data_IF_448465851654
#
_entry.id   IF_448465851654
#
_cell.length_a   1.000
_cell.length_b   1.000
_cell.length_c   1.000
_cell.angle_alpha   90.00
_cell.angle_beta   90.00
_cell.angle_gamma   90.00
#
_symmetry.space_group_name_H-M   'P 1'
#
loop_
_entity.id
_entity.type
_entity.pdbx_description
1 polymer ?
#
# COMPACT_ATOMS: atom_id res chain seq x y z
N UNK A 1 31.48 15.70 10.75
CA UNK A 1 31.46 15.77 8.96
C UNK A 1 30.09 16.50 9.11
N UNK A 2 28.97 16.71 10.21
CA UNK A 2 27.25 18.09 9.81
C UNK A 2 28.25 19.22 9.85
N UNK A 3 28.88 19.82 10.65
CA UNK A 3 29.46 21.10 10.53
C UNK A 3 30.02 21.17 9.43
N UNK A 4 30.79 20.65 8.72
CA UNK A 4 31.59 20.84 7.86
C UNK A 4 30.64 20.87 6.18
N UNK A 5 29.40 20.04 6.08
CA UNK A 5 28.75 20.27 5.10
C UNK A 5 28.16 21.38 5.62
N UNK A 6 27.16 21.64 6.90
CA UNK A 6 26.97 22.75 7.02
C UNK A 6 27.12 24.11 6.54
N UNK A 7 28.73 24.02 7.02
CA UNK A 7 29.34 25.35 6.43
C UNK A 7 29.48 25.43 5.00
N UNK A 8 29.57 24.51 3.99
CA UNK A 8 29.93 24.34 2.80
C UNK A 8 28.19 24.60 2.20
N UNK A 9 27.36 24.33 3.14
CA UNK A 9 26.20 24.67 2.29
C UNK A 9 25.66 26.17 2.68
N UNK A 10 26.40 27.05 4.08
CA UNK A 10 25.88 28.47 3.86
C UNK A 10 26.84 29.06 3.05
N UNK A 11 28.05 28.49 2.80
CA UNK A 11 29.06 29.56 1.97
C UNK A 11 28.74 29.64 0.61
N UNK A 12 28.00 28.32 0.04
CA UNK A 12 27.49 28.14 -1.61
C UNK A 12 26.07 28.61 -1.58
N UNK A 13 25.00 28.55 -0.70
CA UNK A 13 23.97 29.10 -0.72
C UNK A 13 24.27 31.03 -0.49
N UNK A 14 24.96 31.64 0.31
CA UNK A 14 25.12 32.90 0.32
C UNK A 14 25.90 33.29 -1.18
N UNK A 15 26.79 32.69 -1.77
CA UNK A 15 27.56 32.98 -2.32
C UNK A 15 26.42 33.15 -3.70
N UNK A 16 25.84 31.70 -4.07
CA UNK A 16 24.87 31.77 -5.23
C UNK A 16 23.65 32.60 -5.10
N UNK A 17 22.97 32.71 -3.64
CA UNK A 17 22.10 34.00 -3.71
C UNK A 17 22.03 35.35 -4.33
N UNK A 18 23.98 35.67 -4.11
CA UNK A 18 23.87 36.96 -4.93
C UNK A 18 23.82 36.91 -6.44
N UNK A 19 23.41 35.69 -7.03
CA UNK A 19 23.23 35.64 -8.53
C UNK A 19 21.96 35.11 -8.98
N UNK A 20 21.44 34.38 -7.84
CA UNK A 20 20.30 33.76 -8.75
C UNK A 20 19.01 33.54 -7.17
N UNK A 21 17.88 32.95 -7.78
CA UNK A 21 16.93 33.34 -5.96
C UNK A 21 17.35 32.15 -5.79
N UNK A 22 17.01 32.19 -4.29
CA UNK A 22 17.36 31.01 -3.44
C UNK A 22 16.09 29.95 -3.46
N UNK A 23 15.09 29.77 -4.53
CA UNK A 23 14.60 28.29 -4.58
C UNK A 23 15.83 27.79 -5.74
N UNK A 24 16.43 28.17 -6.49
CA UNK A 24 17.19 27.51 -7.50
C UNK A 24 18.61 27.52 -6.65
N UNK A 25 19.56 28.56 -5.71
CA UNK A 25 20.42 28.66 -5.29
C UNK A 25 20.48 27.33 -4.06
N UNK A 26 19.49 27.22 -3.36
CA UNK A 26 19.37 25.97 -2.36
C UNK A 26 19.29 24.92 -2.30
N UNK A 27 18.98 24.14 -3.21
CA UNK A 27 19.10 22.77 -3.99
C UNK A 27 20.74 22.74 -4.40
N UNK A 28 21.08 23.77 -5.06
CA UNK A 28 22.50 23.72 -5.60
C UNK A 28 23.54 23.61 -4.13
N UNK A 29 23.36 24.33 -3.01
CA UNK A 29 23.65 24.43 -2.11
C UNK A 29 24.24 23.30 -1.28
N UNK A 30 22.74 22.51 -1.29
CA UNK A 30 22.76 21.29 -0.62
C UNK A 30 23.69 20.07 -1.45
N UNK A 31 23.80 20.12 -2.74
CA UNK A 31 24.24 19.36 -3.31
C UNK A 31 25.73 19.46 -3.27
N UNK A 32 26.45 20.39 -3.20
CA UNK A 32 27.43 20.73 -2.77
C UNK A 32 28.17 20.52 -1.24
N UNK A 33 27.17 20.58 -1.05
CA UNK A 33 27.11 20.14 0.85
C UNK A 33 27.28 18.90 1.05
N UNK A 34 26.34 18.15 0.24
CA UNK A 34 26.19 16.54 -0.19
C UNK A 34 27.56 16.24 -0.27
N UNK A 35 28.14 16.45 -1.43
CA UNK A 35 29.37 16.10 -2.38
C UNK A 35 30.63 16.00 -1.03
N UNK A 36 30.95 17.51 -0.57
CA UNK A 36 31.62 17.39 0.50
C UNK A 36 31.84 16.51 1.36
N UNK A 37 30.32 16.40 2.25
CA UNK A 37 30.13 15.54 3.17
C UNK A 37 30.62 14.17 2.85
N UNK A 38 29.84 13.38 1.43
CA UNK A 38 30.39 12.04 1.02
C UNK A 38 32.14 12.07 0.80
N UNK A 39 32.39 12.89 -0.02
CA UNK A 39 34.30 12.83 0.03
C UNK A 39 34.70 12.74 1.35
N UNK A 40 34.40 12.94 2.43
CA UNK A 40 34.52 13.28 3.97
C UNK A 40 34.57 12.04 4.29
N UNK A 41 33.17 11.57 4.26
CA UNK A 41 32.45 10.16 4.60
C UNK A 41 33.57 8.97 4.00
N UNK A 42 33.64 9.05 2.43
CA UNK A 42 34.31 7.90 2.02
C UNK A 42 35.89 8.06 2.59
N UNK A 43 36.67 9.08 2.53
CA UNK A 43 37.75 9.37 3.50
C UNK A 43 37.96 8.66 5.13
N UNK A 44 36.90 8.32 5.85
CA UNK A 44 36.93 8.35 7.45
C UNK A 44 36.23 6.97 7.78
N UNK A 45 35.08 6.58 7.19
CA UNK A 45 34.24 5.93 7.83
C UNK A 45 33.72 4.67 7.22
N UNK A 46 33.79 4.16 5.79
CA UNK A 46 33.09 3.35 5.38
C UNK A 46 33.55 1.76 5.77
N UNK A 47 33.87 1.49 6.71
CA UNK A 47 34.37 0.01 7.59
C UNK A 47 33.71 0.16 8.53
N UNK A 48 33.86 0.35 9.98
CA UNK A 48 33.19 0.25 11.24
C UNK A 48 31.95 0.12 11.77
N UNK A 49 31.28 1.37 10.58
CA UNK A 49 29.82 1.89 11.60
C UNK A 49 28.58 0.63 10.57
N UNK A 50 28.81 0.18 9.49
CA UNK A 50 28.22 -0.53 8.39
C UNK A 50 28.26 -2.30 8.77
N UNK A 51 28.80 -2.97 9.10
CA UNK A 51 29.18 -4.08 9.65
C UNK A 51 29.66 -5.20 8.38
N UNK A 52 29.79 -4.47 7.33
CA UNK A 52 30.01 -4.96 5.79
C UNK A 52 28.51 -5.07 5.17
N UNK A 53 27.14 -4.54 5.75
CA UNK A 53 26.61 -5.07 5.09
C UNK A 53 25.95 -3.94 3.76
N UNK A 54 25.31 -3.91 2.57
CA UNK A 54 25.58 -3.05 1.86
C UNK A 54 23.84 -1.97 2.36
N UNK A 55 24.77 -1.01 2.42
CA UNK A 55 23.58 -0.28 2.62
C UNK A 55 22.64 0.44 2.13
N UNK A 56 21.05 -0.04 2.38
CA UNK A 56 20.16 0.12 1.80
C UNK A 56 20.05 1.12 0.73
N UNK A 57 20.51 1.08 -0.85
CA UNK A 57 20.54 2.35 -1.97
C UNK A 57 19.08 2.95 -1.66
N UNK A 58 17.88 2.46 -1.18
CA UNK A 58 16.88 3.49 -1.08
C UNK A 58 16.72 4.67 -0.04
N UNK A 59 17.69 4.42 1.14
CA UNK A 59 17.96 5.57 1.77
C UNK A 59 18.96 7.01 0.96
N UNK A 60 19.40 6.50 0.70
CA UNK A 60 20.29 7.98 -0.05
C UNK A 60 19.14 8.09 -0.99
N UNK A 61 18.70 7.75 -1.99
CA UNK A 61 17.47 8.60 -2.70
C UNK A 61 16.59 9.11 -2.17
N UNK A 62 15.73 8.28 -0.84
CA UNK A 62 14.67 9.29 -0.07
C UNK A 62 15.84 10.67 0.39
N UNK A 63 17.09 10.36 1.27
CA UNK A 63 17.89 11.28 1.10
C UNK A 63 17.63 12.71 0.39
N UNK A 64 18.48 12.10 -0.84
CA UNK A 64 18.16 13.13 -1.87
C UNK A 64 16.88 13.94 -2.48
N UNK A 65 15.88 12.68 -2.72
CA UNK A 65 14.56 13.21 -2.89
C UNK A 65 13.88 14.03 -2.05
N UNK A 66 13.94 13.93 -0.98
CA UNK A 66 13.22 14.68 -0.08
C UNK A 66 13.98 15.97 0.16
N UNK A 67 15.44 15.92 0.56
CA UNK A 67 16.27 17.37 0.39
C UNK A 67 16.21 17.84 -0.43
N UNK A 68 16.26 17.36 -1.77
CA UNK A 68 16.22 18.38 -3.24
C UNK A 68 14.70 19.07 -3.22
N UNK A 69 13.82 18.43 -2.75
CA UNK A 69 12.37 19.26 -2.89
C UNK A 69 12.35 19.97 -1.98
N UNK A 70 12.63 19.63 -0.38
CA UNK A 70 12.90 20.62 0.30
C UNK A 70 13.42 21.98 0.01
N UNK A 71 14.50 21.88 -0.35
CA UNK A 71 15.77 22.59 -0.65
C UNK A 71 15.29 23.89 -1.79
N UNK A 72 14.42 23.12 -2.92
CA UNK A 72 13.60 24.00 -3.84
C UNK A 72 12.18 24.65 -2.96
N UNK A 73 11.23 23.87 -2.28
CA UNK A 73 9.86 24.74 -1.94
C UNK A 73 10.35 25.37 -0.91
N UNK A 74 11.09 25.34 -0.06
CA UNK A 74 11.45 26.18 1.36
C UNK A 74 11.57 27.42 1.52
N UNK A 75 12.61 27.91 0.45
CA UNK A 75 12.44 29.02 0.15
C UNK A 75 11.39 29.86 -0.44
N UNK A 76 10.15 28.78 -1.05
CA UNK A 76 8.98 30.09 -1.56
C UNK A 76 8.07 30.35 -0.30
N UNK A 77 8.24 29.03 0.33
CA UNK A 77 7.58 28.85 2.01
C UNK A 77 7.73 29.81 3.08
N UNK A 78 9.02 30.47 2.98
CA UNK A 78 9.82 31.21 4.20
C UNK A 78 8.63 32.31 4.16
N UNK A 79 8.21 33.22 5.41
CA UNK A 79 7.51 34.53 5.68
C UNK A 79 8.67 35.62 5.07
N UNK A 80 8.51 36.93 4.24
CA UNK A 80 9.16 37.59 4.01
C UNK A 80 9.62 38.35 5.04
N UNK A 81 9.29 38.30 6.23
CA UNK A 81 9.14 39.08 7.39
C UNK A 81 10.40 39.04 8.17
N UNK A 82 11.21 37.33 7.61
CA UNK A 82 12.20 37.03 8.85
C UNK A 82 13.23 37.31 8.03
N UNK A 83 14.07 37.97 8.86
CA UNK A 83 15.58 38.36 8.26
C UNK A 83 16.57 37.74 7.76
N UNK A 84 17.12 37.87 6.52
CA UNK A 84 18.23 37.33 6.00
C UNK A 84 19.11 36.05 7.02
N UNK A 85 19.59 36.51 7.86
CA UNK A 85 20.54 35.97 8.98
C UNK A 85 19.98 34.46 9.18
N UNK A 86 18.56 34.78 9.52
CA UNK A 86 17.52 33.67 9.90
C UNK A 86 17.19 33.01 9.09
N UNK A 87 16.98 33.49 7.69
CA UNK A 87 16.42 32.82 6.90
C UNK A 87 17.40 31.77 6.09
N UNK A 88 18.95 32.16 5.90
CA UNK A 88 19.86 30.87 5.56
C UNK A 88 20.15 30.07 6.78
N UNK A 89 20.00 30.41 8.01
CA UNK A 89 20.27 29.22 9.23
C UNK A 89 19.23 28.11 8.74
N UNK A 90 17.92 28.86 8.47
CA UNK A 90 16.72 27.82 8.24
C UNK A 90 17.28 26.70 6.66
N UNK A 91 17.37 27.49 5.83
CA UNK A 91 18.34 27.27 4.63
C UNK A 91 18.60 25.96 4.92
N UNK A 92 20.11 25.99 5.65
CA UNK A 92 20.75 25.38 5.56
C UNK A 92 21.06 24.17 6.87
N UNK A 93 20.29 24.56 7.89
CA UNK A 93 20.20 23.56 8.70
C UNK A 93 18.74 22.66 9.06
N UNK A 94 17.80 22.68 7.63
CA UNK A 94 16.41 21.93 7.52
C UNK A 94 16.99 20.85 7.14
N UNK A 95 18.05 20.91 5.64
CA UNK A 95 18.07 19.29 5.52
C UNK A 95 19.32 18.56 5.63
N UNK A 96 19.93 19.55 6.86
CA UNK A 96 20.84 18.68 8.31
C UNK A 96 20.33 17.92 8.94
N UNK A 97 19.28 18.51 9.25
CA UNK A 97 18.33 17.94 10.18
C UNK A 97 17.13 16.89 9.70
N UNK A 98 17.04 17.09 8.47
CA UNK A 98 16.09 15.77 7.76
C UNK A 98 16.96 14.52 7.60
N UNK A 99 18.17 15.12 7.11
CA UNK A 99 19.33 13.73 6.89
C UNK A 99 19.41 13.43 8.45
N UNK A 100 19.25 14.14 9.69
CA UNK A 100 19.30 13.19 10.46
C UNK A 100 18.66 12.24 10.77
N UNK A 101 17.67 12.90 10.81
CA UNK A 101 16.35 11.89 10.96
C UNK A 101 16.05 10.70 9.97
N UNK A 102 16.14 10.88 8.67
CA UNK A 102 16.53 9.83 8.20
C UNK A 102 17.31 9.15 7.99
N UNK A 103 18.78 8.97 8.77
CA UNK A 103 19.59 8.34 8.83
C UNK A 103 19.28 7.44 10.47
N UNK A 104 18.41 8.18 11.10
CA UNK A 104 18.63 7.45 12.51
C UNK A 104 17.55 6.93 12.19
N UNK A 105 16.16 6.83 11.12
CA UNK A 105 15.54 5.97 10.75
C UNK A 105 16.26 4.60 10.36
N UNK A 106 16.90 5.26 9.28
CA UNK A 106 17.65 4.10 8.44
C UNK A 106 18.94 3.19 9.63
N UNK A 107 19.70 3.74 10.50
CA UNK A 107 19.97 2.73 11.78
C UNK A 107 18.99 2.32 12.00
N UNK A 108 17.91 2.32 12.80
CA UNK A 108 16.81 1.87 13.19
C UNK A 108 16.34 0.03 12.47
N UNK A 109 16.21 1.01 11.06
CA UNK A 109 15.27 -0.08 9.94
C UNK A 109 16.64 -0.70 9.77
N UNK A 110 18.05 -1.04 10.04
CA UNK A 110 19.13 -1.83 9.83
C UNK A 110 19.01 -2.71 11.29
N UNK A 111 19.31 -2.47 12.25
CA UNK A 111 19.67 -3.16 13.56
C UNK A 111 18.26 -4.06 13.76
N UNK A 112 17.09 -3.89 13.29
CA UNK A 112 15.97 -4.50 13.29
C UNK A 112 15.97 -6.11 12.43
N UNK A 113 16.73 -6.17 11.31
CA UNK A 113 17.05 -7.26 10.55
C UNK A 113 17.67 -8.58 10.98
N UNK A 114 18.38 -7.97 12.04
CA UNK A 114 19.58 -9.22 12.34
C UNK A 114 19.01 -10.61 12.78
N UNK A 115 17.87 -10.53 13.32
CA UNK A 115 17.86 -11.96 14.31
C UNK A 115 16.17 -12.17 14.35
N UNK A 116 15.52 -11.88 13.99
CA UNK A 116 14.26 -11.94 14.05
C UNK A 116 13.58 -12.30 11.94
N UNK A 117 12.78 -13.36 12.43
CA UNK A 117 12.29 -13.98 11.37
C UNK A 117 10.89 -14.33 11.83
N UNK A 118 10.02 -13.60 10.59
CA UNK A 118 8.73 -13.89 11.00
C UNK A 118 8.18 -14.38 9.67
N UNK A 119 7.52 -15.64 9.43
CA UNK A 119 6.91 -16.54 8.49
C UNK A 119 5.68 -15.55 7.79
N UNK A 120 5.62 -14.71 6.43
CA UNK A 120 5.03 -14.12 5.95
C UNK A 120 3.95 -14.91 5.46
N UNK A 121 2.46 -14.57 5.64
CA UNK A 121 1.11 -14.82 5.13
C UNK A 121 1.03 -14.85 3.97
N UNK A 122 0.88 -16.10 2.74
CA UNK A 122 0.67 -15.03 1.31
C UNK A 122 -0.88 -15.48 0.89
N UNK A 123 -0.82 -14.83 0.25
CA UNK A 123 -2.67 -14.30 0.18
C UNK A 123 -2.78 -13.87 -1.34
N UNK A 124 -4.42 -14.23 -1.57
CA UNK A 124 -4.74 -14.17 -2.85
C UNK A 124 -5.77 -13.41 -3.29
N UNK A 125 -5.89 -12.10 -3.58
CA UNK A 125 -7.32 -11.28 -3.86
C UNK A 125 -8.15 -11.96 -5.14
N UNK A 126 -9.14 -11.81 -5.19
CA UNK A 126 -10.46 -11.98 -6.43
C UNK A 126 -10.73 -13.16 -6.37
N UNK A 127 -10.87 -14.33 -5.64
CA UNK A 127 -11.65 -15.27 -5.78
C UNK A 127 -13.00 -14.76 -5.83
N UNK A 128 -13.41 -15.85 -7.32
CA UNK A 128 -14.77 -15.73 -7.05
C UNK A 128 -15.04 -14.84 -8.95
N UNK A 129 -14.16 -13.95 -8.68
CA UNK A 129 -14.10 -13.55 -10.15
C UNK A 129 -14.08 -14.00 -11.29
N UNK A 130 -13.63 -15.17 -11.56
CA UNK A 130 -13.42 -15.91 -12.89
C UNK A 130 -13.30 -17.44 -12.30
N UNK A 131 -13.92 -18.24 -13.46
CA UNK A 131 -12.89 -19.71 -13.20
C UNK A 131 -11.33 -20.03 -13.68
N UNK A 132 -11.08 -19.01 -13.99
CA UNK A 132 -9.32 -18.76 -14.46
C UNK A 132 -8.57 -18.32 -12.71
N UNK A 133 -9.23 -17.11 -12.41
CA UNK A 133 -8.80 -16.84 -10.77
C UNK A 133 -8.86 -17.93 -10.13
N UNK A 134 -10.22 -18.56 -9.93
CA UNK A 134 -10.38 -19.54 -8.71
C UNK A 134 -9.90 -20.92 -9.09
N UNK A 135 -9.35 -21.53 -10.28
CA UNK A 135 -8.56 -22.65 -10.56
C UNK A 135 -7.27 -22.12 -9.94
N UNK A 136 -6.19 -20.84 -10.11
CA UNK A 136 -5.10 -20.83 -9.86
C UNK A 136 -5.04 -20.57 -8.13
N UNK A 137 -6.08 -19.89 -7.60
CA UNK A 137 -5.73 -19.68 -5.91
C UNK A 137 -6.12 -20.96 -5.54
N UNK A 138 -7.39 -21.85 -6.14
CA UNK A 138 -7.46 -23.23 -5.19
C UNK A 138 -6.46 -24.28 -5.39
N UNK A 139 -5.77 -24.59 -6.74
CA UNK A 139 -4.74 -24.97 -6.53
C UNK A 139 -3.72 -24.80 -5.72
N UNK A 140 -3.15 -23.58 -6.03
CA UNK A 140 -2.10 -23.17 -4.92
C UNK A 140 -2.47 -23.62 -3.15
N UNK A 141 -4.23 -23.09 -3.20
CA UNK A 141 -4.13 -23.25 -1.79
C UNK A 141 -4.69 -25.04 -1.41
N UNK A 142 -4.58 -25.72 -2.55
CA UNK A 142 -4.49 -27.23 -2.28
C UNK A 142 -3.20 -27.75 -2.20
N UNK A 143 -1.89 -26.79 -2.52
CA UNK A 143 -0.74 -27.25 -2.26
C UNK A 143 0.06 -26.54 -1.09
N UNK A 144 -1.04 -26.11 -0.32
CA UNK A 144 0.05 -25.32 0.81
C UNK A 144 0.98 -24.25 0.26
N UNK A 145 0.71 -23.42 -0.85
CA UNK A 145 0.64 -22.08 -1.26
C UNK A 145 0.63 -21.13 -0.83
N UNK A 146 -0.99 -21.14 -0.56
CA UNK A 146 -1.71 -19.99 0.04
C UNK A 146 -2.10 -20.27 1.76
N UNK A 147 -1.92 -18.72 2.23
CA UNK A 147 -2.77 -19.52 3.85
C UNK A 147 -4.04 -18.22 3.55
N UNK A 148 -4.51 -17.88 3.03
CA UNK A 148 -6.00 -16.80 3.05
C UNK A 148 -6.05 -16.97 1.77
N UNK A 149 -7.33 -16.59 0.76
CA UNK A 149 -7.92 -15.85 0.27
C UNK A 149 -8.86 -14.40 0.46
N UNK A 150 -9.26 -13.65 -0.62
CA UNK A 150 -10.43 -12.68 -0.25
C UNK A 150 -11.03 -13.18 -1.56
N UNK A 151 -12.56 -13.46 -0.97
CA UNK A 151 -13.55 -13.91 -1.62
C UNK A 151 -14.22 -12.21 -2.08
N UNK A 152 -14.60 -12.02 -3.22
CA UNK A 152 -15.65 -11.03 -4.06
C UNK A 152 -16.63 -11.46 -4.43
N UNK A 153 -17.45 -11.28 -3.15
CA UNK A 153 -18.96 -11.87 -3.13
C UNK A 153 -19.95 -11.45 -4.33
N UNK A 154 -19.60 -10.33 -5.22
CA UNK A 154 -20.41 -9.97 -6.28
C UNK A 154 -20.03 -10.62 -7.50
N UNK A 155 -18.65 -11.27 -7.39
CA UNK A 155 -18.46 -12.17 -8.86
C UNK A 155 -18.78 -12.95 -9.06
N UNK A 156 -19.12 -13.06 -10.20
CA UNK A 156 -20.01 -13.91 -11.29
C UNK A 156 -20.03 -15.55 -10.79
N UNK A 157 -18.66 -15.73 -10.37
CA UNK A 157 -18.46 -17.12 -10.30
C UNK A 157 -17.99 -17.71 -8.59
N UNK A 158 -18.44 -16.45 -7.54
CA UNK A 158 -18.29 -16.10 -6.16
C UNK A 158 -18.83 -17.80 -5.45
N UNK A 159 -19.98 -18.28 -5.71
CA UNK A 159 -20.55 -19.55 -5.07
C UNK A 159 -19.92 -20.60 -5.56
N UNK A 160 -19.12 -20.70 -7.02
CA UNK A 160 -18.20 -21.90 -7.32
C UNK A 160 -17.20 -21.53 -6.38
N UNK A 161 -16.26 -20.99 -6.13
CA UNK A 161 -15.14 -20.27 -5.70
C UNK A 161 -14.97 -20.35 -4.30
N UNK A 162 -16.23 -20.37 -3.78
CA UNK A 162 -16.41 -20.88 -2.35
C UNK A 162 -16.72 -21.99 -1.88
N UNK A 163 -17.54 -22.50 -2.88
CA UNK A 163 -17.52 -24.00 -2.60
C UNK A 163 -16.32 -24.79 -2.76
N UNK A 164 -15.93 -24.74 -3.73
CA UNK A 164 -14.34 -25.09 -3.89
C UNK A 164 -13.19 -24.72 -2.79
N UNK A 165 -13.22 -23.84 -2.13
CA UNK A 165 -12.73 -23.18 -0.94
C UNK A 165 -12.87 -23.66 0.01
N UNK A 166 -14.04 -23.99 0.08
CA UNK A 166 -14.72 -25.14 1.54
C UNK A 166 -14.20 -26.13 1.74
N UNK A 167 -14.41 -26.79 0.53
CA UNK A 167 -14.17 -28.22 0.51
C UNK A 167 -12.03 -28.23 0.70
N UNK A 168 -11.70 -27.16 0.24
CA UNK A 168 -10.09 -27.36 0.87
C UNK A 168 -10.03 -27.23 2.08
N UNK A 169 -10.97 -26.49 3.47
CA UNK A 169 -10.67 -25.93 4.59
C UNK A 169 -10.56 -27.41 5.16
N UNK A 170 -11.83 -28.38 4.77
CA UNK A 170 -11.64 -29.50 5.12
C UNK A 170 -10.68 -30.30 5.37
N UNK A 171 -9.63 -30.65 4.32
CA UNK A 171 -8.75 -30.98 4.45
C UNK A 171 -7.22 -30.30 5.21
N UNK A 172 -7.20 -28.75 4.90
CA UNK A 172 -6.70 -27.30 5.42
C UNK A 172 -7.02 -26.32 6.04
N UNK A 173 -7.64 -26.81 7.32
CA UNK A 173 -8.13 -26.04 8.35
C UNK A 173 -7.82 -24.39 8.69
N UNK A 174 -6.47 -24.18 8.49
CA UNK A 174 -5.41 -23.11 8.91
C UNK A 174 -6.24 -22.02 7.48
N UNK A 175 -6.84 -22.26 6.22
CA UNK A 175 -6.96 -21.56 5.80
C UNK A 175 -7.95 -20.56 5.87
N UNK A 176 -7.50 -19.24 5.57
CA UNK A 176 -8.54 -18.27 5.78
C UNK A 176 -9.52 -17.46 4.86
N UNK A 177 -10.42 -17.52 4.55
CA UNK A 177 -11.16 -16.44 4.07
C UNK A 177 -11.85 -15.10 4.19
N UNK A 178 -11.49 -13.94 3.56
CA UNK A 178 -11.73 -12.62 3.73
C UNK A 178 -12.72 -12.13 2.43
N UNK A 179 -13.63 -11.43 2.77
CA UNK A 179 -14.69 -10.56 2.85
C UNK A 179 -13.97 -9.25 1.54
N UNK A 180 -13.85 -9.99 0.11
CA UNK A 180 -13.25 -8.66 -0.37
C UNK A 180 -14.31 -8.01 -0.57
N UNK A 181 -14.44 -6.45 0.43
CA UNK A 181 -15.23 -5.66 -0.16
C UNK A 181 -14.85 -4.89 -1.92
N UNK A 182 -15.95 -5.28 -2.54
CA UNK A 182 -15.89 -4.22 -3.38
C UNK A 182 -16.85 -2.91 -3.94
N UNK A 183 -16.10 -1.60 -4.34
CA UNK A 183 -17.07 -0.80 -4.71
C UNK A 183 -17.27 0.09 -5.72
N UNK A 184 -15.88 -0.58 -6.84
CA UNK A 184 -15.87 -0.04 -7.88
C UNK A 184 -16.11 -0.44 -9.03
N UNK A 185 -16.21 -1.78 -9.24
CA UNK A 185 -17.10 -2.28 -10.61
C UNK A 185 -18.28 -3.43 -9.94
N UNK A 186 -18.57 -4.33 -10.86
CA UNK A 186 -19.08 -5.22 -10.54
C UNK A 186 -20.77 -5.43 -10.42
N UNK A 187 -21.70 -6.23 -10.14
CA UNK A 187 -22.73 -5.71 -9.73
C UNK A 187 -22.88 -5.23 -8.65
N UNK A 188 -23.91 -4.51 -7.70
CA UNK A 188 -24.10 -4.44 -6.93
C UNK A 188 -24.99 -5.47 -5.79
N UNK A 189 -24.73 -5.97 -4.62
CA UNK A 189 -25.40 -7.13 -4.00
C UNK A 189 -26.47 -6.38 -2.64
N UNK A 190 -26.71 -5.10 -2.93
CA UNK A 190 -28.05 -4.55 -2.68
C UNK A 190 -29.12 -4.31 -3.69
N UNK A 191 -30.38 -4.00 -3.57
CA UNK A 191 -31.47 -3.40 -4.68
C UNK A 191 -30.66 -2.44 -5.56
N UNK A 192 -30.32 -2.35 -6.96
CA UNK A 192 -29.90 -1.56 -7.54
C UNK A 192 -30.86 -0.48 -7.69
N UNK A 193 -31.79 -0.67 -7.20
CA UNK A 193 -33.38 0.95 -7.32
C UNK A 193 -32.94 1.57 -5.79
N UNK A 194 -32.28 1.29 -4.88
CA UNK A 194 -31.92 1.86 -3.52
C UNK A 194 -30.68 2.45 -3.49
N UNK A 195 -29.91 2.76 -4.93
CA UNK A 195 -28.64 3.03 -4.75
C UNK A 195 -28.33 3.62 -6.28
N UNK A 196 -29.16 4.53 -6.22
CA UNK A 196 -29.11 5.27 -7.55
C UNK A 196 -27.87 6.21 -8.00
N UNK A 197 -26.90 6.57 -6.72
CA UNK A 197 -25.68 7.10 -7.05
C UNK A 197 -24.44 6.25 -7.04
N UNK A 198 -24.60 5.41 -6.77
CA UNK A 198 -23.93 4.14 -6.38
C UNK A 198 -23.36 3.26 -8.09
N UNK A 199 -24.75 3.21 -8.74
CA UNK A 199 -24.87 1.74 -9.95
C UNK A 199 -25.36 3.23 -11.44
N UNK A 200 -25.11 1.92 -12.50
CA UNK A 200 -25.12 2.26 -13.77
C UNK A 200 -26.45 2.08 -14.16
N UNK A 201 -27.25 2.21 -15.18
CA UNK A 201 -28.42 1.62 -15.96
C UNK A 201 -28.13 -0.13 -16.05
N UNK A 202 -27.21 -0.33 -14.97
CA UNK A 202 -27.11 -2.07 -15.69
C UNK A 202 -26.94 -2.55 -14.56
N UNK A 203 -27.26 -1.71 -12.96
CA UNK A 203 -26.80 -2.26 -11.82
C UNK A 203 -25.90 -2.60 -11.22
N UNK A 204 -24.83 -2.13 -12.19
CA UNK A 204 -23.39 -2.02 -11.79
C UNK A 204 -22.66 -1.08 -11.18
N UNK A 205 -21.97 -1.00 -10.07
CA UNK A 205 -20.90 -0.35 -9.10
C UNK A 205 -20.68 1.00 -10.48
N UNK A 206 -20.38 2.48 -10.36
CA UNK A 206 -20.02 3.15 -11.50
C UNK A 206 -18.79 3.88 -10.91
N UNK A 207 -18.45 4.21 -9.20
CA UNK A 207 -17.72 4.83 -8.93
C UNK A 207 -15.89 4.68 -8.57
N UNK A 208 -14.89 5.17 -9.64
CA UNK A 208 -13.78 4.79 -9.40
C UNK A 208 -13.53 4.97 -7.83
N UNK A 209 -12.40 4.44 -7.37
CA UNK A 209 -11.39 4.20 -5.93
C UNK A 209 -11.10 6.19 -6.05
N UNK A 210 -10.50 6.87 -7.11
CA UNK A 210 -10.46 8.64 -6.95
C UNK A 210 -11.96 9.23 -7.01
N UNK A 211 -12.84 8.82 -7.18
CA UNK A 211 -14.37 9.40 -6.89
C UNK A 211 -14.62 9.34 -5.11
N UNK A 212 -15.16 8.16 -4.85
CA UNK A 212 -14.69 7.66 -3.22
C UNK A 212 -13.73 8.50 -2.39
N UNK A 213 -12.04 8.65 -2.97
CA UNK A 213 -11.74 9.25 -2.25
C UNK A 213 -11.84 11.21 -2.35
N UNK A 214 -12.33 11.76 -3.31
CA UNK A 214 -12.87 13.08 -3.10
C UNK A 214 -13.50 13.01 -2.91
N UNK A 215 -14.66 11.99 -2.29
CA UNK A 215 -16.38 12.22 -1.80
C UNK A 215 -15.72 12.80 -0.46
N UNK A 216 -14.41 11.62 -0.21
CA UNK A 216 -14.22 11.87 1.68
C UNK A 216 -13.92 13.11 1.87
N UNK A 217 -13.49 14.02 1.00
CA UNK A 217 -12.86 15.42 0.85
C UNK A 217 -14.25 16.24 1.63
N UNK A 218 -15.32 16.13 1.32
CA UNK A 218 -16.63 17.24 1.35
C UNK A 218 -16.83 17.04 2.83
N UNK A 219 -17.15 18.19 3.45
CA UNK A 219 -18.13 18.11 4.53
C UNK A 219 -18.86 16.90 5.05
N UNK A 220 -18.60 16.46 6.34
CA UNK A 220 -19.55 15.53 6.65
C UNK A 220 -21.26 15.57 6.36
N UNK A 221 -21.90 17.01 7.34
CA UNK A 221 -22.95 17.89 6.62
C UNK A 221 -22.94 17.99 5.25
N UNK A 222 -22.35 17.52 4.17
CA UNK A 222 -22.66 17.95 3.12
C UNK A 222 -24.35 16.89 2.66
N UNK A 223 -24.92 17.55 1.89
CA UNK A 223 -25.99 16.76 1.69
C UNK A 223 -26.17 15.58 0.83
N UNK A 224 -25.24 15.77 0.00
CA UNK A 224 -25.24 14.86 -1.21
C UNK A 224 -24.08 13.76 -1.08
N UNK A 225 -23.29 14.25 -0.09
CA UNK A 225 -21.96 13.01 0.71
C UNK A 225 -23.35 12.30 1.63
N UNK A 226 -23.78 12.32 2.57
CA UNK A 226 -24.91 11.72 3.44
C UNK A 226 -25.64 11.10 2.50
N UNK A 227 -25.97 11.25 1.24
CA UNK A 227 -26.65 10.65 0.23
C UNK A 227 -26.19 9.61 0.20
N UNK A 228 -24.87 9.97 -0.41
CA UNK A 228 -23.81 8.72 -0.81
C UNK A 228 -23.31 7.57 0.41
N UNK A 229 -23.48 8.03 1.22
CA UNK A 229 -23.20 7.45 2.52
C UNK A 229 -24.48 6.32 3.28
N UNK A 230 -25.56 6.94 2.85
CA UNK A 230 -27.00 6.42 3.39
C UNK A 230 -26.74 4.94 2.77
N UNK A 231 -26.77 5.15 0.77
CA UNK A 231 -26.76 4.38 -0.34
C UNK A 231 -25.45 3.22 0.01
N UNK A 232 -24.07 4.02 0.32
CA UNK A 232 -22.81 2.66 0.95
C UNK A 232 -23.16 1.68 2.15
N UNK A 233 -24.05 2.34 2.68
CA UNK A 233 -24.53 1.88 3.88
C UNK A 233 -24.91 0.31 3.77
N UNK A 234 -26.10 0.34 2.47
CA UNK A 234 -27.01 -0.58 1.93
C UNK A 234 -25.80 -1.70 1.36
N UNK A 235 -25.22 -0.74 0.36
CA UNK A 235 -24.54 -2.21 -0.56
C UNK A 235 -23.31 -2.79 0.65
N UNK A 236 -22.82 -1.88 1.65
CA UNK A 236 -22.10 -3.27 2.42
C UNK A 236 -22.82 -3.90 3.25
N UNK A 237 -23.99 -3.51 4.07
CA UNK A 237 -24.83 -4.41 4.50
C UNK A 237 -24.93 -5.67 3.83
N UNK A 238 -25.75 -5.59 2.41
CA UNK A 238 -26.12 -6.57 1.38
C UNK A 238 -24.69 -7.59 1.10
N UNK A 239 -23.31 -7.06 1.03
CA UNK A 239 -22.16 -7.64 0.82
C UNK A 239 -21.85 -8.66 2.37
N UNK A 240 -21.58 -7.84 3.25
CA UNK A 240 -21.74 -8.59 4.35
C UNK A 240 -22.41 -9.64 4.29
N UNK A 241 -24.31 -9.76 4.55
CA UNK A 241 -24.93 -10.53 4.50
C UNK A 241 -24.90 -11.82 2.79
N UNK A 242 -24.60 -11.45 2.02
CA UNK A 242 -24.16 -12.42 1.18
C UNK A 242 -22.81 -12.80 1.45
N UNK A 243 -21.39 -12.47 2.36
CA UNK A 243 -20.42 -13.62 2.89
C UNK A 243 -20.76 -13.51 3.97
N UNK A 244 -22.18 -13.92 4.71
CA UNK A 244 -22.47 -14.46 5.41
C UNK A 244 -23.33 -15.99 5.37
N UNK A 245 -24.15 -15.42 3.74
CA UNK A 245 -24.90 -16.94 3.26
C UNK A 245 -23.73 -18.06 3.11
N UNK A 246 -22.54 -17.72 2.77
CA UNK A 246 -21.29 -18.73 2.36
C UNK A 246 -20.88 -19.23 3.64
N UNK A 247 -19.85 -18.19 5.01
CA UNK A 247 -19.49 -18.74 5.59
C UNK A 247 -19.89 -18.95 7.01
N UNK A 248 -21.36 -18.65 7.14
CA UNK A 248 -22.29 -18.85 8.23
C UNK A 248 -22.01 -17.59 9.20
N UNK A 249 -21.31 -17.86 10.52
CA UNK A 249 -21.26 -17.05 11.77
C UNK A 249 -20.07 -16.39 12.09
N UNK A 250 -19.16 -17.08 11.37
CA UNK A 250 -17.22 -17.17 11.57
C UNK A 250 -17.32 -15.59 11.36
N UNK A 251 -16.04 -15.24 12.51
CA UNK A 251 -15.35 -13.80 12.38
C UNK A 251 -15.41 -13.24 11.03
N UNK A 252 -15.64 -12.43 10.12
CA UNK A 252 -15.62 -11.62 9.00
C UNK A 252 -13.79 -11.11 9.31
N UNK A 253 -12.95 -11.35 8.27
CA UNK A 253 -11.78 -11.03 8.06
C UNK A 253 -12.48 -9.81 6.83
N UNK A 254 -11.93 -8.50 6.89
CA UNK A 254 -12.44 -7.45 5.54
C UNK A 254 -10.83 -7.24 5.56
N UNK A 255 -10.79 -7.10 3.75
CA UNK A 255 -10.11 -6.02 3.28
C UNK A 255 -11.49 -5.57 1.91
N UNK A 256 -10.58 -5.15 0.78
CA UNK A 256 -11.30 -4.16 -0.45
C UNK A 256 -10.54 -4.62 -1.71
N UNK A 257 -11.38 -4.94 -2.97
CA UNK A 257 -10.96 -4.51 -3.91
C UNK A 257 -10.18 -3.04 -4.21
N UNK A 258 -9.12 -3.39 -5.08
CA UNK A 258 -8.43 -1.70 -5.04
C UNK A 258 -8.30 -1.24 -3.99
N UNK A 259 -8.53 -2.08 -2.77
CA UNK A 259 -7.98 -1.16 -1.49
C UNK A 259 -9.41 -0.64 -1.18
N UNK A 260 -10.42 -0.60 -1.60
CA UNK A 260 -11.29 0.70 -1.35
C UNK A 260 -11.60 0.76 -0.02
N UNK A 261 -11.65 -0.30 0.93
CA UNK A 261 -11.31 -0.63 2.42
C UNK A 261 -11.13 0.64 3.06
N UNK A 262 -9.88 1.03 2.69
CA UNK A 262 -9.24 2.37 3.49
C UNK A 262 -9.57 3.71 3.11
N UNK A 263 -10.32 3.83 2.36
CA UNK A 263 -10.76 4.94 1.69
C UNK A 263 -11.41 5.80 2.89
N UNK A 264 -11.44 7.19 3.39
CA UNK A 264 -12.03 7.23 4.54
C UNK A 264 -13.52 7.58 4.64
N UNK A 265 -14.32 7.64 3.80
CA UNK A 265 -15.77 7.29 3.80
C UNK A 265 -16.17 6.15 3.77
N UNK A 266 -15.77 5.37 3.42
CA UNK A 266 -15.75 3.82 3.36
C UNK A 266 -14.72 3.11 4.82
N UNK A 267 -13.87 3.15 5.08
CA UNK A 267 -13.80 2.70 5.93
C UNK A 267 -14.18 3.10 7.30
N UNK A 268 -14.95 4.49 7.47
CA UNK A 268 -16.07 4.91 8.57
C UNK A 268 -17.17 3.59 8.58
N UNK A 269 -17.89 3.90 6.98
CA UNK A 269 -18.75 2.89 7.12
C UNK A 269 -18.87 1.18 7.17
N UNK A 270 -17.79 0.56 7.06
CA UNK A 270 -17.21 -0.92 7.57
C UNK A 270 -16.75 -0.69 9.17
N UNK A 271 -16.19 0.66 9.68
CA UNK A 271 -16.16 0.62 11.35
C UNK A 271 -17.72 0.35 12.19
N UNK A 272 -18.37 1.04 11.10
CA UNK A 272 -19.77 1.30 12.17
C UNK A 272 -20.61 0.09 12.04
N UNK A 273 -20.04 -1.30 11.02
CA UNK A 273 -21.20 -2.40 11.06
C UNK A 273 -20.38 -3.36 11.86
N UNK A 274 -18.58 -3.15 11.89
CA UNK A 274 -17.70 -4.04 12.27
C UNK A 274 -18.13 -5.29 14.02
N UNK A 275 -18.78 -4.55 14.82
CA UNK A 275 -19.50 -4.77 16.04
C UNK A 275 -20.77 -5.69 15.63
N UNK A 276 -21.35 -5.16 15.31
CA UNK A 276 -22.59 -5.95 14.84
C UNK A 276 -22.44 -6.87 13.62
N UNK A 277 -21.50 -6.72 13.04
CA UNK A 277 -21.02 -8.07 12.03
C UNK A 277 -19.92 -9.05 12.60
N UNK A 278 -19.56 -9.20 14.01
CA UNK A 278 -18.36 -9.82 14.10
C UNK A 278 -16.80 -9.59 13.53
N UNK A 279 -17.00 -8.26 12.48
CA UNK A 279 -15.81 -8.42 11.80
C UNK A 279 -14.51 -8.07 12.96
N UNK A 280 -13.47 -8.91 13.08
CA UNK A 280 -12.62 -8.82 13.81
C UNK A 280 -11.26 -8.30 13.47
N UNK A 281 -10.91 -8.26 11.96
CA UNK A 281 -10.17 -7.93 11.33
C UNK A 281 -9.71 -7.50 9.97
N UNK A 282 -9.10 -6.11 9.59
CA UNK A 282 -8.68 -5.44 8.69
C UNK A 282 -7.57 -5.09 8.14
N UNK A 283 -7.24 -5.48 6.59
CA UNK A 283 -5.92 -5.20 6.34
C UNK A 283 -5.65 -3.82 5.85
N UNK A 284 -4.50 -3.68 5.89
CA UNK A 284 -3.77 -2.33 6.22
C UNK A 284 -2.97 -2.74 5.06
N UNK A 285 -2.37 -1.68 4.25
CA UNK A 285 -1.30 -1.73 3.25
C UNK A 285 -0.45 -1.01 3.21
N UNK A 286 0.14 -1.25 5.02
CA UNK A 286 1.72 -0.54 4.88
C UNK A 286 2.59 -1.48 4.38
N UNK A 287 3.31 -1.19 3.45
CA UNK A 287 4.06 -1.91 2.40
C UNK A 287 5.71 -1.04 2.94
N UNK A 288 6.48 -1.58 3.53
CA UNK A 288 7.82 -1.32 3.52
C UNK A 288 8.73 -1.15 2.39
N UNK A 289 9.46 -0.60 1.43
CA UNK A 289 9.74 -0.30 0.60
C UNK A 289 11.23 -1.71 0.11
N UNK A 290 11.07 -2.51 -0.81
CA UNK A 290 11.92 -3.68 -0.68
C UNK A 290 13.13 -2.92 -0.90
N UNK A 291 14.34 -3.94 -0.24
CA UNK A 291 15.82 -3.80 -0.53
C UNK A 291 16.31 -4.88 -1.48
N UNK A 292 17.87 -4.42 -1.90
CA UNK A 292 18.06 -5.39 -3.19
C UNK A 292 17.57 -5.73 -4.47
N UNK A 293 16.77 -4.86 -4.58
CA UNK A 293 15.91 -4.53 -6.06
C UNK A 293 17.27 -3.74 -7.18
N UNK A 294 17.33 -4.61 -8.34
CA UNK A 294 17.89 -3.55 -9.34
C UNK A 294 16.85 -2.09 -9.57
N UNK A 295 18.19 -1.14 -10.14
CA UNK A 295 17.43 0.24 -10.49
C UNK A 295 16.13 0.26 -11.28
N UNK A 296 15.94 -1.34 -12.10
CA UNK A 296 14.90 -1.00 -13.77
C UNK A 296 13.25 -1.14 -13.04
N UNK A 297 13.19 -2.14 -11.60
CA UNK A 297 12.15 -2.24 -11.18
C UNK A 297 11.53 -0.89 -10.78
N UNK A 298 12.27 -0.23 -9.58
CA UNK A 298 12.26 1.20 -9.42
C UNK A 298 11.88 1.79 -10.63
N UNK A 299 12.27 1.57 -11.40
CA UNK A 299 12.01 2.65 -12.88
C UNK A 299 10.85 2.19 -13.52
N UNK A 300 10.30 1.08 -13.41
CA UNK A 300 8.70 0.05 -13.76
C UNK A 300 7.51 0.45 -12.60
N UNK A 301 7.95 0.67 -11.53
CA UNK A 301 7.12 0.80 -10.23
C UNK A 301 6.78 2.67 -10.53
N UNK A 302 7.22 3.48 -11.05
CA UNK A 302 7.07 4.60 -11.22
C UNK A 302 6.56 4.73 -12.34
N UNK A 303 6.69 4.26 -13.71
CA UNK A 303 6.23 3.88 -15.12
C UNK A 303 4.47 3.32 -14.70
N UNK A 304 4.66 2.76 -14.33
CA UNK A 304 2.93 1.86 -13.80
C UNK A 304 2.11 2.79 -12.50
N UNK A 305 2.78 3.54 -11.91
CA UNK A 305 2.33 4.69 -11.22
C UNK A 305 1.91 3.87 -9.59
N UNK A 306 2.90 2.63 -9.33
CA UNK A 306 2.93 1.90 -8.68
C UNK A 306 3.15 2.65 -7.52
N UNK A 307 4.55 3.69 -7.34
CA UNK A 307 4.88 4.84 -6.48
C UNK A 307 3.93 5.06 -5.97
N UNK A 308 3.24 6.26 -6.69
CA UNK A 308 2.42 6.48 -6.20
C UNK A 308 0.91 6.19 -5.31
N UNK A 309 0.24 4.53 -6.21
CA UNK A 309 -0.55 3.89 -5.46
C UNK A 309 0.01 3.62 -4.07
N UNK A 310 0.82 3.35 -3.69
CA UNK A 310 2.17 3.03 -2.42
C UNK A 310 2.06 4.20 -1.53
N UNK A 311 2.42 5.33 -2.18
CA UNK A 311 2.50 6.12 -1.59
C UNK A 311 0.75 7.02 -0.83
N UNK A 312 0.08 7.06 -1.20
CA UNK A 312 -1.65 7.10 -0.89
C UNK A 312 -2.03 6.32 -0.03
N UNK A 313 -1.73 4.90 -0.58
CA UNK A 313 -2.20 3.51 0.37
C UNK A 313 -1.44 3.82 1.88
N UNK A 314 -0.15 4.15 1.56
CA UNK A 314 0.72 4.42 2.89
C UNK A 314 0.04 5.42 3.97
N UNK A 315 -0.58 6.49 3.04
CA UNK A 315 -1.15 7.72 3.86
C UNK A 315 -2.34 7.21 4.32
N UNK A 316 -3.26 6.34 3.67
CA UNK A 316 -4.65 5.72 4.08
C UNK A 316 -4.50 4.70 5.05
N UNK A 317 -3.53 3.67 5.52
CA UNK A 317 -3.29 2.72 6.06
C UNK A 317 -3.35 3.18 7.21
N UNK A 318 -2.31 4.38 7.37
CA UNK A 318 -1.72 5.00 8.72
C UNK A 318 -2.70 5.85 9.41
N UNK A 319 -3.64 6.50 8.41
CA UNK A 319 -4.60 7.25 9.10
C UNK A 319 -5.76 6.55 9.54
N UNK A 320 -5.93 5.15 9.10
CA UNK A 320 -7.34 4.06 9.56
C UNK A 320 -6.77 2.93 10.66
N UNK A 321 -5.17 2.87 10.88
CA UNK A 321 -4.89 2.01 11.76
C UNK A 321 -5.35 2.52 13.08
N UNK A 322 -5.23 4.21 13.80
CA UNK A 322 -6.29 4.20 15.12
C UNK A 322 -7.42 4.14 15.35
N UNK A 323 -8.04 4.20 13.88
CA UNK A 323 -9.25 4.23 14.37
C UNK A 323 -9.95 2.49 13.87
N UNK A 324 -9.11 1.76 13.44
CA UNK A 324 -8.99 0.00 13.64
C UNK A 324 -8.88 0.00 14.81
N UNK A 325 -7.66 -0.04 15.45
CA UNK A 325 -7.40 0.02 16.77
C UNK A 325 -8.59 0.03 17.62
N UNK A 326 -9.24 1.79 17.55
CA UNK A 326 -10.07 1.50 18.55
C UNK A 326 -11.28 0.79 18.37
N UNK A 327 -11.82 0.55 17.27
CA UNK A 327 -13.14 -0.79 17.04
C UNK A 327 -12.38 -1.82 17.80
N UNK A 328 -11.33 -2.35 18.28
CA UNK A 328 -10.64 -3.28 18.64
C UNK A 328 -10.37 -4.38 17.68
N UNK A 329 -10.08 -4.42 16.40
CA UNK A 329 -10.12 -4.70 14.89
C UNK A 329 -8.61 -4.91 15.08
N UNK A 330 -7.85 -6.18 14.90
CA UNK A 330 -6.68 -6.94 14.33
C UNK A 330 -6.46 -6.34 13.22
N UNK A 331 -4.85 -6.26 12.60
CA UNK A 331 -4.59 -6.30 11.25
C UNK A 331 -3.44 -6.76 11.09
N UNK A 332 -2.80 -7.18 9.68
CA UNK A 332 -1.54 -7.41 9.18
C UNK A 332 -0.28 -6.64 9.83
N UNK A 333 0.65 -6.88 10.24
CA UNK A 333 1.72 -5.81 11.19
C UNK A 333 1.68 -5.38 9.84
N UNK A 334 2.30 -5.77 8.77
CA UNK A 334 2.98 -5.38 7.17
C UNK A 334 2.61 -6.16 6.28
N UNK A 335 2.79 -5.67 4.62
CA UNK A 335 2.03 -5.82 4.36
C UNK A 335 3.37 -5.38 2.39
N UNK A 336 3.38 -6.76 1.53
CA UNK A 336 3.68 -6.35 -0.11
C UNK A 336 2.54 -6.68 -1.12
N UNK A 337 2.79 -6.06 -1.90
CA UNK A 337 1.90 -6.27 -2.95
C UNK A 337 1.02 -4.80 -3.81
N UNK A 338 1.77 -3.89 -3.23
CA UNK A 338 1.28 -2.39 -3.90
C UNK A 338 2.22 -2.31 -4.78
N UNK A 339 3.49 -1.90 -4.19
CA UNK A 339 4.33 -1.25 -4.87
C UNK A 339 4.91 -1.65 -6.62
N UNK A 340 4.36 -2.66 -6.62
CA UNK A 340 4.79 -3.83 -7.90
C UNK A 340 3.73 -4.43 -8.04
N UNK A 341 2.49 -3.96 -8.08
CA UNK A 341 1.09 -4.71 -8.63
C UNK A 341 0.73 -5.12 -9.59
N UNK A 342 0.84 -5.76 -10.28
CA UNK A 342 0.92 -6.62 -11.87
C UNK A 342 2.03 -6.88 -12.36
N UNK A 343 3.09 -7.30 -11.22
CA UNK A 343 4.46 -7.19 -11.42
C UNK A 343 4.76 -7.99 -10.09
N UNK A 344 4.10 -8.82 -9.28
CA UNK A 344 4.43 -9.42 -8.40
C UNK A 344 5.18 -10.66 -8.54
N UNK A 345 6.22 -11.06 -9.43
CA UNK A 345 6.24 -12.02 -9.93
C UNK A 345 8.57 -12.04 -9.80
N UNK A 346 9.07 -12.93 -9.78
CA UNK A 346 10.32 -13.17 -9.42
C UNK A 346 11.12 -12.04 -8.69
N UNK A 347 12.19 -11.66 -8.78
CA UNK A 347 12.71 -10.48 -7.91
C UNK A 347 11.93 -9.75 -6.75
N UNK A 348 11.04 -9.01 -7.67
CA UNK A 348 10.00 -8.43 -6.58
C UNK A 348 9.18 -8.99 -5.81
N UNK A 349 8.32 -10.14 -5.90
CA UNK A 349 8.09 -11.22 -5.19
C UNK A 349 8.79 -11.54 -3.67
N UNK A 350 9.99 -12.09 -4.49
CA UNK A 350 11.01 -12.44 -3.08
C UNK A 350 11.70 -11.56 -2.76
N UNK A 351 12.05 -10.27 -3.07
CA UNK A 351 12.59 -9.07 -2.58
C UNK A 351 11.58 -8.59 -1.31
N UNK A 352 10.14 -8.92 -1.59
CA UNK A 352 9.17 -8.41 -0.93
C UNK A 352 9.12 -9.65 0.47
N UNK A 353 9.02 -10.57 -0.08
CA UNK A 353 8.89 -12.00 0.81
C UNK A 353 10.26 -11.50 1.97
N UNK A 354 11.39 -11.34 1.90
CA UNK A 354 12.39 -11.49 2.56
C UNK A 354 13.02 -9.97 3.25
N UNK A 355 11.76 -8.83 2.92
CA UNK A 355 11.22 -7.79 3.20
C UNK A 355 10.40 -7.78 4.42
N UNK A 356 9.43 -8.31 4.59
CA UNK A 356 8.52 -9.43 4.86
C UNK A 356 9.04 -10.03 6.46
N UNK A 357 9.72 -10.47 6.18
CA UNK A 357 10.42 -11.65 7.13
C UNK A 357 11.04 -11.27 7.93
N UNK A 358 11.59 -10.15 7.35
CA UNK A 358 12.44 -8.86 8.38
C UNK A 358 12.30 -8.34 9.43
N UNK A 359 10.38 -8.22 9.89
CA UNK A 359 10.10 -7.71 10.46
C UNK A 359 9.80 -8.32 11.69
N UNK A 360 10.04 -7.35 12.72
CA UNK A 360 10.10 -7.97 14.39
C UNK A 360 8.80 -8.24 14.19
N UNK A 361 8.28 -9.08 15.28
CA UNK A 361 6.78 -9.54 15.84
C UNK A 361 6.21 -8.10 16.44
N UNK A 362 5.21 -7.98 15.85
CA UNK A 362 4.50 -6.69 17.10
C UNK A 362 3.15 -7.52 17.61
N UNK A 363 3.48 -7.06 18.90
CA UNK A 363 1.94 -7.43 19.78
C UNK A 363 0.93 -7.15 19.35
N UNK A 364 0.00 -7.62 18.92
CA UNK A 364 -1.63 -7.42 18.84
C UNK A 364 -2.00 -7.38 17.40
N UNK A 365 -0.49 -7.89 16.65
CA UNK A 365 -0.82 -7.46 14.86
C UNK A 365 -0.46 -8.84 14.46
N UNK A 366 -1.75 -9.46 13.23
CA UNK A 366 -1.40 -10.98 12.79
C UNK A 366 -0.40 -10.74 11.79
N UNK A 367 0.99 -11.71 11.33
CA UNK A 367 1.55 -11.76 10.36
C UNK A 367 1.68 -11.15 9.85
N UNK A 368 3.22 -10.96 9.01
CA UNK A 368 2.67 -9.79 7.58
C UNK A 368 2.36 -10.24 6.52
N UNK A 369 1.48 -9.58 5.09
CA UNK A 369 0.85 -10.25 4.00
C UNK A 369 1.50 -10.49 3.32
N UNK A 370 1.41 -10.95 2.43
CA UNK A 370 2.17 -10.98 0.74
C UNK A 370 0.76 -11.35 -0.21
N UNK A 371 0.50 -10.11 -1.01
CA UNK A 371 -0.66 -10.39 -1.70
C UNK A 371 0.39 -10.59 -3.14
N UNK A 372 -0.55 -11.29 -3.52
CA UNK A 372 -0.51 -11.38 -4.85
C UNK A 372 -1.93 -12.07 -5.59
N UNK A 373 -2.41 -11.83 -7.22
CA UNK A 373 -2.97 -12.28 -8.22
C UNK A 373 -2.74 -12.94 -9.24
N UNK A 374 -2.75 -14.53 -8.48
CA UNK A 374 -2.64 -16.03 -9.44
C UNK A 374 -4.12 -15.65 -10.16
N UNK A 375 -3.89 -16.14 -11.47
CA UNK A 375 -4.76 -16.60 -12.57
C UNK A 375 -4.91 -17.55 -13.65
N UNK A 376 -5.26 -17.97 -14.05
CA UNK A 376 -4.75 -19.32 -15.21
C UNK A 376 -5.29 -18.36 -16.58
N UNK A 377 -5.06 -18.44 -17.84
CA UNK A 377 -5.61 -17.77 -19.11
C UNK A 377 -7.17 -17.53 -18.86
N UNK A 378 -7.39 -16.14 -19.02
CA UNK A 378 -8.83 -16.08 -18.72
C UNK A 378 -9.63 -16.03 -20.14
N UNK A 379 -10.68 -16.72 -20.04
CA UNK A 379 -11.52 -17.12 -21.13
C UNK A 379 -12.68 -15.99 -20.97
N UNK A 380 -13.44 -16.09 -20.04
CA UNK A 380 -14.74 -15.06 -19.56
C UNK A 380 -14.05 -13.65 -20.12
N UNK A 381 -15.62 -12.82 -20.72
CA UNK A 381 -15.40 -11.15 -20.73
C UNK A 381 -15.85 -10.94 -19.67
N UNK A 382 -15.01 -10.22 -18.72
CA UNK A 382 -15.52 -9.81 -17.08
C UNK A 382 -16.03 -8.53 -17.90
N UNK A 383 -16.19 -7.87 -18.96
CA UNK A 383 -16.88 -6.18 -18.75
C UNK A 383 -18.44 -6.69 -19.09
N UNK A 384 -18.58 -7.91 -19.63
CA UNK A 384 -20.47 -7.93 -19.48
C UNK A 384 -20.83 -8.48 -18.09
N UNK A 385 -19.97 -8.98 -17.17
CA UNK A 385 -20.08 -9.55 -15.63
C UNK A 385 -20.11 -8.28 -15.27
N UNK A 386 -19.75 -6.93 -16.00
CA UNK A 386 -19.65 -5.41 -14.99
C UNK A 386 -18.11 -5.74 -14.35
N UNK A 387 -17.51 -6.22 -14.51
CA UNK A 387 -15.77 -5.87 -14.23
C UNK A 387 -14.51 -5.60 -15.14
N UNK A 388 -14.97 -4.65 -15.66
CA UNK A 388 -14.56 -3.77 -16.70
C UNK A 388 -12.75 -3.76 -16.56
N UNK A 389 -12.65 -2.80 -15.18
CA UNK A 389 -11.29 -2.32 -14.67
C UNK A 389 -10.52 -3.61 -14.43
N UNK A 390 -11.24 -4.74 -13.84
CA UNK A 390 -10.65 -6.18 -13.81
C UNK A 390 -10.33 -6.83 -14.93
N UNK A 391 -10.73 -6.81 -15.67
CA UNK A 391 -10.45 -7.33 -17.23
C UNK A 391 -9.06 -7.10 -17.56
N UNK A 392 -8.61 -5.76 -17.88
CA UNK A 392 -7.37 -5.55 -18.33
C UNK A 392 -6.50 -6.83 -17.58
N UNK A 393 -6.87 -6.47 -16.30
CA UNK A 393 -5.43 -7.35 -15.07
C UNK A 393 -5.71 -8.68 -14.99
N UNK A 394 -6.85 -9.50 -15.06
CA UNK A 394 -7.53 -10.49 -14.96
C UNK A 394 -6.67 -10.98 -16.21
N UNK A 395 -7.43 -10.70 -17.87
CA UNK A 395 -6.29 -10.94 -18.95
C UNK A 395 -5.14 -10.92 -19.50
N UNK A 396 -4.31 -10.60 -18.17
CA UNK A 396 -2.36 -9.90 -18.63
C UNK A 396 -2.18 -11.41 -17.99
N UNK A 397 -1.10 -11.43 -18.94
CA UNK A 397 0.27 -12.77 -18.87
C UNK A 397 0.67 -13.05 -17.45
N UNK A 398 0.95 -11.70 -16.59
CA UNK A 398 1.17 -11.47 -15.49
C UNK A 398 0.48 -12.51 -14.67
N UNK A 399 -0.75 -12.34 -14.54
CA UNK A 399 -1.36 -13.33 -13.34
C UNK A 399 -1.02 -14.83 -13.37
N UNK A 400 -0.31 -15.21 -14.80
CA UNK A 400 0.15 -16.24 -14.75
C UNK A 400 1.34 -16.60 -14.14
N UNK A 401 2.46 -15.70 -14.34
CA UNK A 401 3.67 -15.46 -14.07
C UNK A 401 3.58 -15.40 -12.24
N UNK A 402 2.73 -14.51 -11.42
CA UNK A 402 2.48 -14.21 -10.21
C UNK A 402 1.97 -16.07 -9.91
N UNK A 403 1.20 -16.18 -10.54
CA UNK A 403 0.69 -18.15 -10.29
C UNK A 403 1.95 -19.11 -10.21
N UNK A 404 2.75 -19.13 -11.24
CA UNK A 404 3.85 -19.96 -10.93
C UNK A 404 4.77 -19.27 -9.87
N UNK A 405 5.38 -17.65 -9.98
CA UNK A 405 5.94 -17.46 -8.96
C UNK A 405 5.48 -17.91 -7.29
N UNK A 406 4.73 -18.19 -7.16
CA UNK A 406 4.05 -19.07 -5.55
C UNK A 406 4.19 -20.21 -5.37
N UNK A 407 3.90 -21.26 -6.31
CA UNK A 407 4.11 -22.48 -6.48
C UNK A 407 5.88 -22.53 -6.00
N UNK A 408 6.58 -21.87 -6.29
CA UNK A 408 8.34 -21.47 -5.97
C UNK A 408 8.80 -21.02 -5.06
N UNK A 409 7.63 -20.21 -4.12
CA UNK A 409 7.56 -19.71 -2.53
C UNK A 409 7.25 -20.28 -1.18
#
# INVERSE_FOLDING_TARGET
MGVVAAAVHALVLVGLGLFMPLWLANPLAFLAASLAGYLGHARFTFRPETGGQSFARRWLVIQYVVNLTVSGVLPLALPNALGEPVRVVILVFTPTALNALIWSRAARFSQRRSDCRVTPRRHADDLGLSPATNQAILELASQGRLDSSSLLVNGPVAADGFHAWQKLTQTHPQLQICLHLCLTEGPSSADPALLPDLVNSHGYLKRSFGEWLLLSLLPRRHPGRRRIEDQLGLELDAQIKRFRSFCGDAPIHLDGHQHIHLVPIVLRAALARAGGNSITWMRLTEEPLPTGLPLRYWRAAIRHSGLLKWLVLQLLSRRARPAIRRCGLSSNQSFAGVLFTGQMAGAPILASWRELSSVEPQPGATPPLLLAHPGAPLKLDLVKAGFSVSQTFAASVWRQREWRALQDL
#
